data_IF_127740298320
#
_entry.id   IF_127740298320
#
_cell.length_a   1.000
_cell.length_b   1.000
_cell.length_c   1.000
_cell.angle_alpha   90.00
_cell.angle_beta   90.00
_cell.angle_gamma   90.00
#
_symmetry.space_group_name_H-M   'P 1'
#
loop_
_entity.id
_entity.type
_entity.pdbx_description
1 polymer ?
#
# COMPACT_ATOMS: atom_id res chain seq x y z
N UNK A 1 -6.69 -8.85 -14.80
CA UNK A 1 -5.52 -7.48 -15.89
C UNK A 1 -4.53 -6.92 -14.90
N UNK A 2 -3.37 -7.33 -14.76
CA UNK A 2 -2.12 -6.59 -13.71
C UNK A 2 -1.95 -5.40 -14.84
N UNK A 3 -1.03 -4.53 -14.27
CA UNK A 3 -0.25 -3.74 -14.76
C UNK A 3 0.69 -3.44 -14.11
N UNK A 4 2.28 -3.70 -14.37
CA UNK A 4 3.10 -3.17 -13.52
C UNK A 4 3.26 -1.96 -13.11
N UNK A 5 3.39 -1.24 -12.14
CA UNK A 5 3.38 0.11 -11.36
C UNK A 5 4.49 0.07 -10.71
N UNK A 6 5.08 1.28 -10.62
CA UNK A 6 6.51 1.48 -9.49
C UNK A 6 5.89 2.44 -8.66
N UNK A 7 6.74 2.22 -7.22
CA UNK A 7 6.90 2.85 -6.20
C UNK A 7 8.29 2.81 -5.81
N UNK A 8 8.39 4.38 -5.25
CA UNK A 8 9.64 4.90 -4.62
C UNK A 8 9.32 4.79 -3.27
N UNK A 9 10.18 4.19 -2.13
CA UNK A 9 10.69 4.15 -1.03
C UNK A 9 10.87 5.26 -0.26
N UNK A 10 9.89 6.02 0.28
CA UNK A 10 10.35 7.10 1.21
C UNK A 10 11.32 7.62 2.17
N UNK A 11 12.16 6.16 2.31
CA UNK A 11 13.54 6.30 3.12
C UNK A 11 14.63 6.58 1.98
N UNK A 12 15.06 6.18 1.02
CA UNK A 12 16.21 5.85 0.32
C UNK A 12 16.00 6.05 -1.39
N UNK A 13 14.77 6.14 -1.84
CA UNK A 13 14.51 6.59 -3.03
C UNK A 13 14.28 5.24 -4.06
N UNK A 14 14.83 3.91 -3.77
CA UNK A 14 14.55 3.13 -4.52
C UNK A 14 13.31 2.64 -4.68
N UNK A 15 13.56 2.02 -6.27
CA UNK A 15 12.09 1.52 -7.07
C UNK A 15 11.49 0.24 -6.98
N UNK A 16 10.55 0.12 -6.38
CA UNK A 16 10.01 -1.30 -6.96
C UNK A 16 8.69 -1.28 -7.64
N UNK A 17 9.18 -2.56 -8.63
CA UNK A 17 7.62 -2.89 -9.75
C UNK A 17 6.71 -3.62 -8.84
N UNK A 18 5.30 -3.45 -9.11
CA UNK A 18 4.60 -4.16 -8.35
C UNK A 18 3.11 -5.09 -9.95
N UNK A 19 2.85 -5.68 -9.48
CA UNK A 19 2.19 -6.30 -10.15
C UNK A 19 0.77 -6.26 -9.82
N UNK A 20 -0.33 -5.16 -10.29
CA UNK A 20 -1.62 -4.99 -9.39
C UNK A 20 -2.65 -4.50 -10.59
N UNK A 21 -3.76 -4.66 -10.13
CA UNK A 21 -5.33 -4.75 -10.91
C UNK A 21 -5.22 -3.03 -11.66
N UNK A 22 -5.42 -3.06 -12.67
CA UNK A 22 -5.54 -1.75 -13.31
C UNK A 22 -6.89 -0.77 -12.54
N UNK A 23 -7.57 -1.39 -12.13
CA UNK A 23 -8.99 -0.81 -11.25
C UNK A 23 -8.80 -0.32 -9.84
N UNK A 24 -7.25 -0.60 -9.58
CA UNK A 24 -6.87 -0.04 -8.29
C UNK A 24 -6.19 1.06 -7.82
N UNK A 25 -6.72 2.45 -7.40
CA UNK A 25 -6.11 3.31 -7.50
C UNK A 25 -5.30 2.99 -6.15
N UNK A 26 -4.03 4.33 -6.30
CA UNK A 26 -2.88 4.32 -5.06
C UNK A 26 -3.91 5.84 -4.35
N UNK A 27 -3.11 5.87 -3.17
CA UNK A 27 -4.09 6.55 -2.06
C UNK A 27 -2.70 7.44 -1.81
N UNK A 28 -2.06 6.89 -1.57
CA UNK A 28 0.04 7.25 -0.72
C UNK A 28 0.60 5.84 -0.53
N UNK A 29 2.26 6.41 -0.15
CA UNK A 29 3.43 5.41 0.26
C UNK A 29 3.25 6.06 1.46
N UNK A 30 3.75 5.01 2.40
CA UNK A 30 3.94 5.52 3.86
C UNK A 30 4.76 4.66 4.81
N UNK A 31 5.70 5.28 5.14
CA UNK A 31 7.13 4.66 5.95
C UNK A 31 6.41 3.73 7.32
N UNK A 32 5.14 3.69 7.43
CA UNK A 32 4.68 3.25 8.65
C UNK A 32 3.03 2.80 8.33
N UNK A 33 2.36 1.70 8.96
CA UNK A 33 0.77 1.03 8.58
C UNK A 33 0.02 1.69 8.95
N UNK A 34 -1.22 2.04 8.06
CA UNK A 34 -1.84 3.33 8.82
C UNK A 34 -2.66 2.51 9.58
N UNK A 35 -3.40 3.52 10.31
CA UNK A 35 -4.26 2.96 11.99
C UNK A 35 -5.90 2.10 11.20
N UNK A 36 -6.00 0.81 11.34
CA UNK A 36 -7.52 0.54 11.06
C UNK A 36 -7.52 -0.07 8.95
N UNK A 37 -6.19 -0.02 9.05
CA UNK A 37 -5.88 -0.88 6.96
C UNK A 37 -5.19 -2.17 7.37
N UNK A 38 -5.80 -3.05 6.58
CA UNK A 38 -5.22 -4.36 6.38
C UNK A 38 -4.30 -4.35 5.29
N UNK A 39 -2.95 -4.65 5.55
CA UNK A 39 -1.81 -5.08 4.31
C UNK A 39 -1.97 -6.28 4.28
N UNK A 40 -1.23 -6.65 2.86
CA UNK A 40 -0.56 -8.19 2.66
C UNK A 40 0.56 -7.96 2.39
N UNK A 41 1.22 -8.80 1.75
CA UNK A 41 2.71 -8.98 1.07
C UNK A 41 3.06 -8.83 -0.46
N UNK A 42 3.76 -8.81 -1.00
CA UNK A 42 4.03 -8.49 -1.82
C UNK A 42 3.23 -9.45 -3.31
N UNK A 43 3.00 -10.75 -2.93
CA UNK A 43 2.74 -11.62 -3.52
C UNK A 43 1.31 -12.00 -2.99
N UNK A 44 0.62 -11.25 -2.49
CA UNK A 44 -0.68 -11.74 -1.81
C UNK A 44 -1.93 -11.14 -2.59
N UNK A 45 -3.02 -11.16 -2.34
CA UNK A 45 -4.37 -11.03 -3.05
C UNK A 45 -4.68 -9.60 -2.63
N UNK A 46 -4.62 -8.32 -3.59
CA UNK A 46 -4.42 -6.87 -3.12
C UNK A 46 -5.54 -6.53 -3.10
N UNK A 47 -6.79 -7.03 -3.80
CA UNK A 47 -8.44 -7.06 -4.12
C UNK A 47 -8.73 -6.68 -2.64
N UNK A 48 -8.12 -7.95 -1.74
CA UNK A 48 -8.98 -8.35 -0.37
C UNK A 48 -8.52 -7.61 0.80
N UNK A 49 -7.27 -6.68 0.49
CA UNK A 49 -6.22 -5.94 1.01
C UNK A 49 -6.57 -3.95 1.05
N UNK A 50 -6.58 -3.39 1.99
CA UNK A 50 -6.05 -1.58 1.88
C UNK A 50 -4.97 -1.68 0.93
N UNK A 51 -4.11 -2.14 1.70
CA UNK A 51 -2.72 -1.71 1.27
C UNK A 51 -1.95 -2.82 0.95
N UNK A 52 -0.24 -2.94 0.36
CA UNK A 52 0.99 -3.36 0.22
C UNK A 52 2.19 -3.37 1.06
N UNK A 53 2.07 -4.46 1.96
CA UNK A 53 3.70 -4.01 2.71
C UNK A 53 4.75 -4.53 1.50
N UNK A 54 5.78 -3.72 1.64
CA UNK A 54 6.86 -3.68 0.69
C UNK A 54 8.20 -3.82 1.67
N UNK A 55 9.05 -4.77 1.52
CA UNK A 55 10.19 -4.29 2.01
C UNK A 55 11.58 -3.76 1.03
N UNK A 56 12.09 -2.67 1.50
CA UNK A 56 12.77 -2.62 0.27
C UNK A 56 14.28 -3.44 0.22
N UNK A 57 14.61 -3.90 -0.77
CA UNK A 57 15.30 -4.65 -0.65
C UNK A 57 15.50 -6.29 -1.03
N UNK A 58 14.20 -6.37 0.00
CA UNK A 58 13.96 -7.73 -0.73
C UNK A 58 12.73 -8.36 -1.22
N UNK A 59 12.39 -7.38 -2.24
CA UNK A 59 11.13 -7.25 -3.21
C UNK A 59 11.94 -7.22 -4.66
N UNK A 60 10.79 -6.84 -5.52
CA UNK A 60 11.46 -6.73 -6.70
C UNK A 60 11.74 -5.17 -6.82
N UNK A 61 12.92 -5.07 -5.90
CA UNK A 61 13.47 -3.34 -5.90
C UNK A 61 14.97 -3.76 -6.61
N UNK A 62 14.65 -2.65 -7.70
CA UNK A 62 15.91 -2.16 -8.96
C UNK A 62 16.97 -1.88 -8.11
N UNK A 63 17.87 -2.22 -7.15
CA UNK A 63 19.05 -1.85 -6.19
C UNK A 63 19.18 -2.55 -5.11
N UNK A 64 20.16 -1.97 -4.29
CA UNK A 64 20.60 -2.18 -2.95
C UNK A 64 19.40 -1.54 -2.41
N UNK A 65 18.60 -2.18 -1.80
CA UNK A 65 17.36 -1.31 -0.80
C UNK A 65 17.84 -0.81 0.81
N UNK A 66 17.20 -0.47 1.26
CA UNK A 66 17.85 0.02 2.63
C UNK A 66 17.30 -1.11 3.60
N UNK A 67 16.49 -1.75 3.32
CA UNK A 67 15.99 -3.16 4.47
C UNK A 67 14.72 -2.55 5.60
N UNK A 68 14.21 -1.62 5.36
CA UNK A 68 13.33 -0.93 5.87
C UNK A 68 12.21 -1.36 4.92
N UNK A 69 10.81 -2.05 6.02
CA UNK A 69 9.56 -1.74 5.14
C UNK A 69 8.43 -0.80 5.45
N UNK A 70 8.06 -0.30 4.24
CA UNK A 70 6.99 0.39 4.06
C UNK A 70 5.74 0.20 3.73
N UNK A 71 4.59 0.97 3.18
CA UNK A 71 3.63 0.37 2.94
C UNK A 71 2.63 1.00 1.95
N UNK A 72 2.33 0.28 0.92
CA UNK A 72 1.68 0.99 -0.04
C UNK A 72 0.21 1.29 0.10
N UNK A 73 -0.44 2.45 0.43
CA UNK A 73 -1.69 2.33 0.67
C UNK A 73 -2.76 2.68 -0.62
N UNK A 74 -3.67 1.61 -1.26
CA UNK A 74 -4.55 1.75 -1.78
C UNK A 74 -6.25 2.94 -1.93
N UNK A 75 -6.82 3.91 -2.72
CA UNK A 75 -7.70 4.38 -2.19
C UNK A 75 -8.99 3.76 -2.11
N UNK A 76 -9.53 3.90 -0.58
CA UNK A 76 -10.93 2.72 -0.15
C UNK A 76 -11.83 3.98 -0.59
N UNK A 77 -12.67 3.73 -1.32
CA UNK A 77 -14.00 4.67 -1.83
C UNK A 77 -15.71 3.70 -0.63
N UNK A 78 -15.82 4.55 0.35
CA UNK A 78 -16.81 4.53 0.87
C UNK A 78 -17.95 5.68 0.56
N UNK A 79 -19.71 4.62 0.37
CA UNK A 79 -20.22 5.33 -0.21
C UNK A 79 -20.04 6.74 -1.11
N UNK A 80 -19.12 6.47 -1.85
CA UNK A 80 -18.71 7.59 -2.82
C UNK A 80 -17.45 8.53 -2.18
N UNK A 81 -17.08 8.39 -1.26
CA UNK A 81 -16.29 9.32 -0.41
C UNK A 81 -14.85 8.55 -0.03
N UNK A 82 -13.64 9.28 -0.15
CA UNK A 82 -12.07 8.66 0.08
C UNK A 82 -12.29 8.45 2.00
N UNK A 83 -11.48 7.21 2.56
CA UNK A 83 -12.10 6.84 3.24
C UNK A 83 -10.56 6.98 4.26
N UNK A 84 -10.27 8.06 5.07
CA UNK A 84 -8.99 8.71 5.72
C UNK A 84 -8.52 7.34 6.45
N UNK A 85 -7.32 7.34 6.49
CA UNK A 85 -6.71 6.55 7.93
C UNK A 85 -6.88 6.76 9.03
N UNK A 86 -7.86 6.05 10.12
CA UNK A 86 -8.30 6.58 11.44
C UNK A 86 -9.90 6.60 11.59
N UNK A 87 -10.04 6.65 10.34
CA UNK A 87 -11.76 6.77 10.35
C UNK A 87 -12.93 5.73 10.55
N UNK A 88 -11.79 4.65 10.20
CA UNK A 88 -12.20 3.22 10.75
C UNK A 88 -12.43 3.38 12.07
N UNK A 89 -13.37 4.36 12.61
CA UNK A 89 -14.42 3.98 13.88
C UNK A 89 -15.50 3.18 13.99
N UNK A 90 -15.48 2.22 15.01
CA UNK A 90 -16.46 1.36 15.22
C UNK A 90 -17.56 2.43 15.41
N UNK A 91 -18.93 1.58 14.61
CA UNK A 91 -20.22 2.36 14.49
C UNK A 91 -20.35 2.59 16.54
N UNK A 92 -20.06 3.54 17.31
CA UNK A 92 -20.44 3.59 18.67
C UNK A 92 -19.93 4.40 19.23
N UNK A 93 -19.97 5.73 19.04
CA UNK A 93 -19.46 7.16 19.83
C UNK A 93 -20.36 8.29 19.94
N UNK A 94 -21.59 8.42 20.57
CA UNK A 94 -22.56 9.49 19.86
C UNK A 94 -21.88 10.84 20.09
#
# INVERSE_FOLDING_TARGET
>A
MTVPVRYYCPRCETVVTLQRSASIADKSVTPAPLSGWSYTDVDGEYDAADGVRIVCGEAETDGEGCGEPYYLNFLRLANGADVEPGDARPPGEA
#
